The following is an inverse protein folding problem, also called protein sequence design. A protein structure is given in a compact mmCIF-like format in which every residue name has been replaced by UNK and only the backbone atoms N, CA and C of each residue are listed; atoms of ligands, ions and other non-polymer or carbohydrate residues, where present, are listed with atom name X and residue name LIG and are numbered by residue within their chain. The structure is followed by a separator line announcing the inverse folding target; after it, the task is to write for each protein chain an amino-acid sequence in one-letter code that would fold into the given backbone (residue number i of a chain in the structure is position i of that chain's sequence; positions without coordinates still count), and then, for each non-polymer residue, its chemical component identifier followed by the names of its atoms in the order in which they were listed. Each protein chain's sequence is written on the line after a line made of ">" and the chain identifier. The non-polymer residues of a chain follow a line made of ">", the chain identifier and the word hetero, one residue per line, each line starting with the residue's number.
data_IF_948508367054
#
_entry.id   IF_948508367054
#
_cell.length_a   1.000
_cell.length_b   1.000
_cell.length_c   1.000
_cell.angle_alpha   90.00
_cell.angle_beta   90.00
_cell.angle_gamma   90.00
#
_symmetry.space_group_name_H-M   'P 1'
#
loop_
_entity.id
_entity.type
_entity.pdbx_description
1 polymer ?
#
# COMPACT_ATOMS: atom_id res chain seq x y z
N UNK A 1 -1.32 12.48 -32.26
CA UNK A 1 -1.16 12.61 -30.58
C UNK A 1 -1.13 10.58 -30.16
N UNK A 2 -0.33 10.19 -29.91
CA UNK A 2 -0.40 8.76 -29.49
C UNK A 2 -1.33 8.71 -28.39
N UNK A 3 -2.37 8.34 -28.71
CA UNK A 3 -3.37 7.99 -27.33
C UNK A 3 -2.51 6.92 -25.98
N UNK A 4 -3.01 7.63 -25.09
CA UNK A 4 -2.47 6.74 -23.77
C UNK A 4 -3.05 5.36 -23.39
N UNK A 5 -2.40 4.57 -23.93
CA UNK A 5 -3.45 3.18 -23.11
C UNK A 5 -3.97 3.20 -21.88
N UNK A 6 -4.15 4.31 -21.36
CA UNK A 6 -4.46 4.62 -19.77
C UNK A 6 -6.09 4.64 -20.36
N UNK A 7 -6.06 5.24 -21.19
CA UNK A 7 -7.43 5.95 -21.50
C UNK A 7 -8.39 4.79 -22.74
N UNK A 8 -7.52 4.10 -23.18
CA UNK A 8 -8.06 3.09 -24.09
C UNK A 8 -8.72 1.65 -23.16
N UNK A 9 -8.11 1.75 -21.71
CA UNK A 9 -9.16 0.92 -20.88
C UNK A 9 -10.57 1.24 -20.51
N UNK A 10 -10.48 2.65 -20.30
CA UNK A 10 -11.98 3.26 -19.40
C UNK A 10 -13.38 2.76 -20.41
N UNK A 11 -12.61 3.11 -21.89
CA UNK A 11 -13.44 2.58 -22.49
C UNK A 11 -14.19 1.09 -23.05
N UNK A 12 -13.09 0.56 -22.45
CA UNK A 12 -13.98 -1.49 -22.45
C UNK A 12 -14.50 -1.20 -21.30
N UNK A 13 -15.28 -0.46 -20.40
CA UNK A 13 -16.15 -0.82 -18.73
C UNK A 13 -17.26 -0.65 -19.51
N UNK A 14 -17.84 -1.40 -19.25
CA UNK A 14 -19.38 -1.56 -19.36
C UNK A 14 -20.01 -0.48 -18.67
N UNK A 15 -19.13 -0.05 -16.94
CA UNK A 15 -19.88 1.08 -16.48
C UNK A 15 -18.90 1.53 -16.18
N UNK A 16 -19.49 3.64 -17.06
CA UNK A 16 -18.13 4.31 -16.27
C UNK A 16 -19.10 5.17 -15.17
N UNK A 17 -18.21 5.02 -13.66
CA UNK A 17 -19.22 5.85 -12.86
C UNK A 17 -18.64 7.30 -13.26
N UNK A 18 -19.89 8.18 -12.75
CA UNK A 18 -19.99 9.59 -12.96
C UNK A 18 -18.50 10.18 -11.87
N UNK A 19 -18.68 11.17 -11.90
CA UNK A 19 -17.17 11.45 -10.85
C UNK A 19 -17.22 11.80 -9.08
N UNK A 20 -18.85 11.84 -9.00
CA UNK A 20 -18.75 11.43 -7.39
C UNK A 20 -19.34 10.26 -6.80
N UNK A 21 -19.39 9.17 -8.06
CA UNK A 21 -20.08 8.16 -7.75
C UNK A 21 -18.72 7.76 -7.64
N UNK A 22 -17.41 8.00 -8.63
CA UNK A 22 -16.01 7.08 -8.37
C UNK A 22 -16.07 7.53 -6.86
N UNK A 23 -15.97 8.73 -6.21
CA UNK A 23 -15.35 9.12 -4.80
C UNK A 23 -15.85 8.78 -4.15
N UNK A 24 -17.00 7.99 -3.84
CA UNK A 24 -17.98 7.67 -3.24
C UNK A 24 -17.46 5.97 -3.02
N UNK A 25 -17.03 5.49 -4.56
CA UNK A 25 -16.82 3.99 -4.61
C UNK A 25 -15.62 3.87 -3.90
N UNK A 26 -14.25 4.93 -4.08
CA UNK A 26 -12.97 5.24 -3.62
C UNK A 26 -13.09 4.63 -1.94
N UNK A 27 -14.36 5.85 -0.96
CA UNK A 27 -14.03 5.42 0.56
C UNK A 27 -15.13 4.20 0.73
N UNK A 28 -16.00 3.86 0.06
CA UNK A 28 -16.45 2.21 -0.05
C UNK A 28 -15.46 1.41 -0.05
N UNK A 29 -14.08 1.15 -0.97
CA UNK A 29 -12.99 0.26 -1.26
C UNK A 29 -12.29 0.26 -0.14
N UNK A 30 -11.85 1.81 0.31
CA UNK A 30 -10.79 1.99 1.23
C UNK A 30 -11.39 1.44 2.94
N UNK A 31 -12.87 1.70 3.24
CA UNK A 31 -13.15 1.13 4.40
C UNK A 31 -13.62 0.00 4.43
N UNK A 32 -14.48 -0.78 3.22
CA UNK A 32 -14.73 -1.85 3.06
C UNK A 32 -13.55 -3.13 3.22
N UNK A 33 -12.32 -2.40 1.86
CA UNK A 33 -11.03 -3.64 2.42
C UNK A 33 -10.34 -3.12 3.74
N UNK A 34 -10.41 -2.40 4.56
CA UNK A 34 -10.21 -2.46 5.36
C UNK A 34 -10.64 -3.19 6.64
N UNK A 35 -11.92 -3.48 6.54
CA UNK A 35 -12.95 -4.23 7.47
C UNK A 35 -12.74 -5.50 7.34
N UNK A 36 -12.38 -5.71 5.42
CA UNK A 36 -11.93 -7.21 5.00
C UNK A 36 -10.52 -7.48 5.32
N UNK A 37 -9.99 -6.78 5.86
CA UNK A 37 -8.29 -6.91 6.38
C UNK A 37 -8.56 -6.85 7.46
N UNK A 38 -9.23 -6.40 8.85
CA UNK A 38 -9.58 -6.77 10.03
C UNK A 38 -9.91 -8.27 10.35
N UNK A 39 -10.77 -8.83 9.47
CA UNK A 39 -11.27 -9.61 9.72
C UNK A 39 -10.54 -10.82 9.37
N UNK A 40 -9.70 -10.89 8.19
CA UNK A 40 -8.70 -11.99 7.62
C UNK A 40 -7.50 -11.66 8.72
N UNK A 41 -7.19 -10.55 9.30
CA UNK A 41 -5.83 -10.66 10.08
C UNK A 41 -6.34 -11.24 11.30
N UNK A 42 -7.58 -10.99 11.85
CA UNK A 42 -7.71 -11.65 13.27
C UNK A 42 -7.05 -13.03 12.95
N UNK A 43 -7.45 -14.28 12.38
CA UNK A 43 -7.14 -15.58 12.43
C UNK A 43 -5.99 -15.73 11.87
N UNK A 44 -5.20 -14.77 11.07
CA UNK A 44 -3.85 -14.84 11.19
C UNK A 44 -2.69 -14.65 12.59
N UNK A 45 -3.08 -13.71 12.95
CA UNK A 45 -2.38 -12.87 14.33
C UNK A 45 -2.78 -14.26 15.37
N UNK A 46 -3.66 -14.58 15.29
CA UNK A 46 -4.26 -15.94 16.24
C UNK A 46 -3.05 -17.10 16.18
N UNK A 47 -3.22 -17.54 15.21
CA UNK A 47 -2.34 -18.45 14.59
C UNK A 47 -0.37 -18.11 14.87
N UNK A 48 -0.20 -16.38 14.10
CA UNK A 48 1.07 -16.20 14.90
C UNK A 48 1.08 -16.34 16.56
N UNK A 49 0.35 -15.65 17.26
CA UNK A 49 0.42 -15.67 18.68
C UNK A 49 0.61 -17.05 19.27
N UNK A 50 -0.14 -18.20 18.44
CA UNK A 50 0.18 -19.80 18.69
C UNK A 50 1.22 -19.91 18.82
N UNK A 51 1.93 -19.82 17.33
CA UNK A 51 3.23 -20.17 17.39
C UNK A 51 4.75 -19.30 17.88
N UNK A 52 4.33 -18.33 18.33
CA UNK A 52 5.03 -17.50 19.20
C UNK A 52 5.05 -17.72 20.52
N UNK A 53 3.74 -18.13 21.10
CA UNK A 53 3.29 -19.04 22.73
C UNK A 53 4.62 -19.59 22.85
N UNK A 54 4.61 -21.14 21.58
CA UNK A 54 5.85 -22.11 21.56
C UNK A 54 7.17 -21.65 22.03
N UNK A 55 7.46 -20.31 21.74
CA UNK A 55 8.42 -20.19 21.40
C UNK A 55 8.83 -18.99 22.78
N UNK A 56 7.95 -18.87 23.75
CA UNK A 56 7.43 -18.46 25.12
C UNK A 56 7.83 -16.67 24.96
N UNK A 57 7.29 -16.57 23.40
CA UNK A 57 7.34 -15.08 23.37
C UNK A 57 5.72 -14.38 23.10
N UNK A 58 5.63 -13.48 23.79
CA UNK A 58 4.31 -12.52 23.87
C UNK A 58 3.00 -13.11 23.06
N UNK A 59 1.91 -12.43 23.74
CA UNK A 59 0.53 -12.45 23.56
C UNK A 59 -0.52 -12.15 22.76
N UNK A 60 -1.05 -12.16 22.01
CA UNK A 60 -1.89 -11.62 20.84
C UNK A 60 -1.89 -10.07 20.57
N UNK A 61 -1.80 -9.30 21.83
CA UNK A 61 -2.21 -7.89 21.48
C UNK A 61 -0.66 -7.18 21.81
N UNK A 62 0.33 -7.83 21.99
CA UNK A 62 1.65 -7.57 22.27
C UNK A 62 2.16 -7.54 20.38
N UNK A 63 1.99 -8.80 19.70
CA UNK A 63 2.14 -8.90 18.13
C UNK A 63 1.19 -7.53 17.49
N UNK A 64 0.43 -7.85 18.08
CA UNK A 64 -0.41 -6.64 17.35
C UNK A 64 -0.55 -5.51 17.06
N UNK A 65 0.03 -4.52 18.47
CA UNK A 65 0.33 -3.42 18.68
C UNK A 65 2.05 -3.00 18.21
N UNK A 66 3.26 -4.44 18.06
CA UNK A 66 4.19 -3.83 17.90
C UNK A 66 4.32 -4.11 16.63
N UNK A 67 3.80 -5.21 15.62
CA UNK A 67 3.28 -5.23 14.12
C UNK A 67 1.82 -4.38 13.69
N UNK A 68 1.50 -3.30 14.27
CA UNK A 68 0.09 -2.55 13.81
C UNK A 68 0.69 -1.91 12.38
N UNK A 69 1.60 -1.33 12.07
CA UNK A 69 2.01 -0.63 11.14
C UNK A 69 2.35 -1.61 9.58
N UNK A 70 2.85 -2.75 10.01
CA UNK A 70 3.04 -3.61 8.68
C UNK A 70 1.97 -4.47 8.61
N UNK A 71 1.09 -4.82 9.23
CA UNK A 71 -0.57 -5.14 9.11
C UNK A 71 -1.02 -3.90 8.74
N UNK A 72 -1.31 -3.04 9.07
CA UNK A 72 -2.87 -2.06 8.30
C UNK A 72 -2.02 -1.99 6.39
N UNK A 73 -0.77 -1.95 6.05
CA UNK A 73 -0.09 -1.93 4.97
C UNK A 73 -0.94 -2.95 4.48
N UNK A 74 -0.24 -4.23 4.93
CA UNK A 74 -0.76 -5.44 4.37
C UNK A 74 -2.20 -5.79 3.87
N UNK A 75 -3.03 -4.67 4.95
CA UNK A 75 -4.34 -4.56 4.61
C UNK A 75 -5.33 -4.72 3.30
N UNK A 76 -4.09 -3.66 2.87
CA UNK A 76 -4.34 -2.92 1.45
C UNK A 76 -4.51 -3.99 0.22
N UNK A 77 -4.03 -5.27 0.67
CA UNK A 77 -3.93 -6.29 -0.68
C UNK A 77 -5.55 -6.86 -0.50
N UNK A 78 -6.87 -7.09 0.69
CA UNK A 78 -7.43 -7.13 0.72
C UNK A 78 -8.48 -5.90 -0.24
N UNK A 79 -8.14 -4.84 0.06
CA UNK A 79 -8.77 -3.49 -0.91
C UNK A 79 -8.26 -3.70 -1.97
N UNK A 80 -7.49 -4.18 -3.11
CA UNK A 80 -6.93 -4.63 -4.02
C UNK A 80 -7.69 -5.84 -4.89
N UNK A 81 -7.99 -6.67 -3.69
CA UNK A 81 -8.34 -8.31 -4.45
C UNK A 81 -10.08 -7.56 -4.07
N UNK A 82 -11.15 -6.84 -3.72
CA UNK A 82 -12.29 -6.21 -3.89
C UNK A 82 -11.62 -5.45 -5.28
N UNK A 83 -11.26 -4.53 -5.62
CA UNK A 83 -11.31 -4.20 -6.58
C UNK A 83 -11.12 -4.79 -7.90
N UNK A 84 -10.18 -5.89 -7.46
CA UNK A 84 -9.98 -6.84 -8.78
C UNK A 84 -11.73 -7.68 -9.16
N UNK A 85 -11.99 -8.05 -7.82
CA UNK A 85 -13.45 -8.73 -8.05
C UNK A 85 -14.72 -7.48 -8.70
N UNK A 86 -14.58 -6.38 -8.19
CA UNK A 86 -15.54 -5.37 -8.78
C UNK A 86 -15.54 -5.17 -10.52
N UNK A 87 -14.15 -4.94 -10.84
CA UNK A 87 -13.08 -4.72 -11.94
C UNK A 87 -13.98 -5.97 -12.80
N UNK A 88 -13.64 -6.92 -12.38
CA UNK A 88 -13.79 -8.42 -12.91
C UNK A 88 -15.74 -8.74 -13.35
N UNK A 89 -16.34 -8.21 -12.37
CA UNK A 89 -18.11 -8.13 -11.95
C UNK A 89 -18.72 -7.69 -12.50
N UNK A 90 -18.43 -6.03 -12.11
CA UNK A 90 -19.29 -4.93 -12.20
C UNK A 90 -18.92 -4.56 -13.35
N UNK A 91 -17.78 -4.05 -13.51
CA UNK A 91 -17.06 -3.23 -14.83
C UNK A 91 -17.12 -4.31 -16.12
N UNK A 92 -16.77 -5.35 -15.88
CA UNK A 92 -16.78 -6.80 -16.92
C UNK A 92 -15.35 -7.01 -17.85
N UNK A 93 -14.54 -5.99 -17.32
CA UNK A 93 -12.50 -5.95 -17.94
C UNK A 93 -12.15 -6.89 -17.50
N UNK A 94 -11.15 -6.99 -18.51
CA UNK A 94 -9.79 -7.89 -17.92
C UNK A 94 -8.84 -6.66 -17.04
N UNK A 95 -9.05 -7.70 -16.45
CA UNK A 95 -7.99 -6.72 -15.18
C UNK A 95 -6.12 -6.30 -15.66
N UNK A 96 -5.98 -6.91 -17.02
CA UNK A 96 -4.91 -6.41 -17.30
C UNK A 96 -4.69 -4.67 -17.85
N UNK A 97 -6.10 -4.34 -18.11
CA UNK A 97 -6.52 -3.16 -17.85
C UNK A 97 -6.43 -2.05 -17.04
N UNK A 98 -5.98 -2.70 -16.12
CA UNK A 98 -5.63 -1.83 -14.88
C UNK A 98 -4.06 -1.91 -14.53
N UNK A 99 -3.68 -3.26 -14.14
CA UNK A 99 -2.77 -3.53 -13.62
C UNK A 99 -1.22 -3.63 -14.20
N UNK A 100 -1.44 -4.19 -15.66
CA UNK A 100 0.17 -4.36 -16.44
C UNK A 100 0.38 -3.54 -17.62
N UNK A 101 1.18 -2.36 -17.04
CA UNK A 101 2.20 -1.26 -18.20
C UNK A 101 3.30 -2.20 -18.22
N UNK A 102 3.91 -2.54 -18.60
CA UNK A 102 5.07 -3.79 -18.41
C UNK A 102 6.49 -3.32 -19.15
N UNK A 103 6.42 -1.55 -19.43
CA UNK A 103 7.39 -1.56 -20.08
C UNK A 103 8.05 -0.35 -19.40
N UNK A 104 9.24 0.08 -18.53
CA UNK A 104 10.14 0.28 -17.93
C UNK A 104 10.02 0.78 -16.64
N UNK A 105 9.31 -0.20 -15.89
CA UNK A 105 8.75 -0.35 -14.57
C UNK A 105 9.26 -0.04 -13.37
N UNK A 106 10.79 -0.95 -13.59
CA UNK A 106 12.18 -0.85 -12.37
C UNK A 106 12.54 0.40 -12.67
N UNK A 107 12.94 1.08 -13.96
CA UNK A 107 13.60 2.06 -13.94
C UNK A 107 12.71 3.41 -13.47
N UNK A 108 11.22 3.12 -14.11
CA UNK A 108 10.66 4.16 -13.06
C UNK A 108 10.37 4.15 -11.92
N UNK A 109 10.52 3.06 -10.73
CA UNK A 109 10.42 2.97 -9.29
C UNK A 109 12.14 3.20 -9.12
N UNK A 110 13.18 2.72 -9.33
CA UNK A 110 14.21 3.99 -8.99
C UNK A 110 14.43 4.66 -9.10
N UNK A 111 13.83 5.91 -10.24
CA UNK A 111 14.09 7.26 -10.26
C UNK A 111 12.71 7.85 -9.03
N UNK A 112 11.77 7.34 -9.06
CA UNK A 112 10.91 7.60 -7.73
C UNK A 112 11.33 7.38 -6.67
N UNK A 113 12.15 6.49 -6.56
CA UNK A 113 13.03 6.24 -5.45
C UNK A 113 13.70 7.26 -5.54
N UNK A 114 14.63 7.93 -5.99
CA UNK A 114 15.99 8.22 -5.76
C UNK A 114 14.90 9.88 -5.55
N UNK A 115 14.32 10.18 -6.15
CA UNK A 115 13.00 11.85 -5.80
C UNK A 115 12.60 11.75 -4.82
N UNK A 116 12.46 10.44 -4.24
CA UNK A 116 11.61 10.85 -2.91
C UNK A 116 12.74 10.59 -1.71
N UNK A 117 13.83 10.53 -1.86
CA UNK A 117 14.82 10.28 -1.11
C UNK A 117 15.75 11.52 -1.24
N UNK A 118 15.55 11.98 -1.83
CA UNK A 118 15.92 13.51 -2.36
C UNK A 118 15.72 14.62 -1.11
N UNK A 119 13.88 14.54 -1.86
CA UNK A 119 12.99 15.41 -1.21
C UNK A 119 12.69 15.00 0.53
N UNK A 120 12.85 13.87 1.24
CA UNK A 120 13.11 13.54 2.41
C UNK A 120 14.62 14.30 2.73
N UNK A 121 15.82 13.75 1.95
CA UNK A 121 16.76 14.56 2.69
C UNK A 121 16.82 15.70 2.44
N UNK A 122 16.43 16.40 1.56
CA UNK A 122 16.06 18.37 1.72
C UNK A 122 14.87 18.97 2.98
N UNK A 123 13.97 18.13 3.11
CA UNK A 123 13.23 18.44 4.35
C UNK A 123 14.08 18.25 5.74
N UNK A 124 14.37 16.66 5.94
CA UNK A 124 15.66 16.22 7.36
C UNK A 124 16.97 17.43 7.57
N UNK A 125 17.42 18.00 6.23
CA UNK A 125 18.25 19.01 6.10
C UNK A 125 17.47 20.35 6.46
N UNK A 126 16.49 21.08 6.15
CA UNK A 126 15.56 21.95 6.67
C UNK A 126 15.66 22.03 8.13
N UNK A 127 15.22 20.77 8.59
CA UNK A 127 14.61 20.50 9.87
C UNK A 127 16.27 20.59 11.18
N UNK A 128 17.26 20.31 10.12
CA UNK A 128 18.69 20.01 11.13
C UNK A 128 19.06 21.88 10.85
N UNK A 129 18.53 22.66 9.49
CA UNK A 129 18.93 24.02 9.57
C UNK A 129 18.14 25.07 10.56
N UNK A 130 16.89 24.89 10.87
CA UNK A 130 15.70 25.59 11.30
C UNK A 130 15.83 25.06 13.29
N UNK A 131 16.93 24.07 13.16
CA UNK A 131 16.99 23.58 15.03
C UNK A 131 15.25 22.96 15.11
N UNK A 132 14.55 22.63 14.44
CA UNK A 132 13.14 21.37 14.62
C UNK A 132 13.70 20.13 14.83
N UNK A 133 14.95 19.75 14.01
CA UNK A 133 15.16 18.42 14.40
C UNK A 133 17.04 18.19 14.78
N UNK A 134 17.60 17.55 15.49
CA UNK A 134 18.78 16.80 15.90
C UNK A 134 19.09 15.52 15.61
N UNK A 135 20.24 15.49 15.01
CA UNK A 135 20.52 13.86 14.32
C UNK A 135 21.21 13.39 15.84
N UNK A 136 20.56 12.33 16.31
CA UNK A 136 21.12 11.52 16.75
C UNK A 136 21.61 10.25 16.72
N UNK A 137 23.09 10.04 16.23
CA UNK A 137 24.06 8.51 15.50
C UNK A 137 23.39 7.37 16.58
N UNK A 138 22.74 7.69 17.74
CA UNK A 138 23.09 6.21 18.78
C UNK A 138 21.83 5.19 17.67
N UNK A 139 20.91 5.71 16.73
CA UNK A 139 19.68 4.92 16.65
C UNK A 139 19.62 3.98 14.87
N UNK A 140 20.90 3.93 14.77
CA UNK A 140 21.59 3.07 13.82
C UNK A 140 21.69 1.45 14.47
N UNK A 141 20.40 0.95 15.11
CA UNK A 141 20.97 -0.53 14.98
C UNK A 141 20.44 -1.16 13.95
N UNK A 142 20.23 -2.32 13.94
CA UNK A 142 20.07 -3.59 12.60
C UNK A 142 18.60 -3.71 12.99
N UNK A 143 17.32 -3.41 13.95
CA UNK A 143 16.14 -3.64 13.64
C UNK A 143 15.15 -2.56 13.23
N UNK A 144 15.43 -1.36 13.24
CA UNK A 144 14.95 -0.50 12.36
C UNK A 144 15.54 -0.59 11.06
N UNK A 145 16.30 -0.69 10.80
CA UNK A 145 16.74 -1.13 9.41
C UNK A 145 16.10 -2.60 8.83
N UNK A 146 16.08 -3.82 9.19
CA UNK A 146 15.58 -4.98 9.08
C UNK A 146 13.56 -4.30 8.56
N UNK A 147 13.53 -3.73 9.87
CA UNK A 147 12.12 -2.92 9.65
C UNK A 147 11.44 -1.97 8.47
N UNK A 148 12.08 -1.71 8.40
CA UNK A 148 11.83 -0.37 7.33
C UNK A 148 11.92 -1.56 5.58
N UNK A 149 13.26 -2.27 5.74
CA UNK A 149 13.18 -3.27 4.65
C UNK A 149 11.48 -4.39 4.60
N UNK A 150 11.02 -4.59 5.27
CA UNK A 150 9.70 -4.75 5.21
C UNK A 150 8.65 -4.36 5.26
N UNK A 151 8.78 -2.60 5.64
CA UNK A 151 7.48 -1.81 5.40
C UNK A 151 7.82 -1.60 3.72
N UNK A 152 8.63 -1.37 3.19
CA UNK A 152 9.70 -0.70 1.68
C UNK A 152 8.51 -1.43 0.93
N UNK A 153 8.49 -3.30 0.96
CA UNK A 153 7.20 -3.86 -0.20
C UNK A 153 5.95 -3.48 0.29
N UNK A 154 5.40 -3.38 1.62
CA UNK A 154 3.80 -3.12 1.83
C UNK A 154 3.65 -1.50 1.27
N UNK A 155 4.39 -0.79 1.65
CA UNK A 155 4.18 0.66 0.97
C UNK A 155 4.04 1.05 -0.54
N UNK A 156 4.99 0.09 -1.04
CA UNK A 156 4.25 -0.44 -2.41
C UNK A 156 3.42 -0.96 -3.02
N UNK A 157 2.52 -1.99 -2.01
CA UNK A 157 1.39 -2.54 -2.38
C UNK A 157 0.14 -1.40 -1.74
N UNK A 158 0.21 -0.34 -0.51
CA UNK A 158 -0.20 0.63 -0.30
C UNK A 158 -0.47 1.84 -1.64
N UNK A 159 0.75 2.04 -2.78
CA UNK A 159 0.88 3.46 -3.01
C UNK A 159 0.06 2.77 -4.29
N UNK A 160 0.53 1.01 -4.46
CA UNK A 160 0.04 0.52 -6.11
C UNK A 160 -1.88 0.55 -5.63
N UNK A 161 -2.13 0.14 -4.78
CA UNK A 161 -3.37 -0.05 -4.16
C UNK A 161 -4.33 0.99 -4.37
N UNK A 162 -3.54 2.26 -4.42
CA UNK A 162 -4.38 4.18 -3.96
C UNK A 162 -4.30 4.20 -5.67
N UNK A 163 -3.17 4.36 -6.29
CA UNK A 163 -3.25 4.21 -7.87
C UNK A 163 -3.94 3.20 -8.40
N UNK A 164 -4.72 2.16 -7.82
CA UNK A 164 -5.57 1.31 -8.50
C UNK A 164 -6.92 1.44 -8.58
N UNK A 165 -7.46 2.75 -7.12
CA UNK A 165 -8.72 2.60 -6.53
C UNK A 165 -8.51 4.47 -7.26
N UNK A 166 -7.90 5.00 -8.32
CA UNK A 166 -7.59 6.54 -8.66
C UNK A 166 -7.77 6.00 -10.29
N UNK A 167 -7.58 4.81 -10.92
CA UNK A 167 -7.58 4.05 -12.01
C UNK A 167 -9.13 3.36 -12.45
N UNK A 168 -9.63 3.14 -11.21
CA UNK A 168 -11.12 2.50 -11.43
C UNK A 168 -12.25 3.38 -11.51
#
# INVERSE_FOLDING_TARGET
>A
MKKSSILDGVNQARFVPPYILSLLLAVVFVQGGQQLAYLALEPISAVLSFMLGFLGQGGFFEIFFNFALPFLLFGFVFMILALFLWVRWAEGRPLATICFVKKGSLVGLVKGLAVGFLLFSLVALLMLLSGAGSFEWGQLTLEPFLYILILLPLWMIQGGAEELVTRA
#
